data_IF_095599303820
#
_entry.id   IF_095599303820
#
_cell.length_a   1.000
_cell.length_b   1.000
_cell.length_c   1.000
_cell.angle_alpha   90.00
_cell.angle_beta   90.00
_cell.angle_gamma   90.00
#
_symmetry.space_group_name_H-M   'P 1'
#
loop_
_entity.id
_entity.type
_entity.pdbx_description
1 polymer ?
#
# COMPACT_ATOMS: atom_id res chain seq x y z
N UNK A 1 -15.70 5.94 -13.79
CA UNK A 1 -15.72 5.72 -12.56
C UNK A 1 -14.82 5.30 -11.57
N UNK A 2 -14.41 5.92 -10.53
CA UNK A 2 -13.31 5.30 -9.67
C UNK A 2 -13.32 3.91 -10.07
N UNK A 3 -11.93 2.97 -9.59
CA UNK A 3 -11.55 2.21 -10.21
C UNK A 3 -10.58 1.53 -9.07
N UNK A 4 -11.05 -0.17 -9.43
CA UNK A 4 -9.84 -0.60 -8.44
C UNK A 4 -9.73 -1.55 -8.70
N UNK A 5 -9.18 -1.90 -10.11
CA UNK A 5 -9.23 -2.97 -11.20
C UNK A 5 -8.13 -3.85 -10.79
N UNK A 6 -6.65 -3.63 -10.21
CA UNK A 6 -5.31 -4.38 -10.03
C UNK A 6 -5.67 -5.18 -9.58
N UNK A 7 -4.78 -6.10 -9.14
CA UNK A 7 -4.12 -7.69 -8.60
C UNK A 7 -4.08 -7.22 -7.25
N UNK A 8 -4.79 -8.28 -6.47
CA UNK A 8 -4.89 -8.51 -5.05
C UNK A 8 -3.59 -9.89 -5.20
N UNK A 9 -2.27 -9.23 -4.48
CA UNK A 9 -1.46 -10.45 -4.42
C UNK A 9 -1.95 -11.15 -2.78
N UNK A 10 -2.26 -12.45 -2.50
CA UNK A 10 -2.47 -12.69 -1.48
C UNK A 10 -1.28 -14.03 -0.76
N UNK A 11 -1.33 -14.36 0.81
CA UNK A 11 -0.38 -14.87 1.73
C UNK A 11 -1.19 -16.45 0.85
N UNK A 12 -0.33 -17.58 1.81
CA UNK A 12 -0.74 -18.69 1.67
C UNK A 12 -2.13 -19.23 2.37
N UNK A 13 -2.40 -18.28 2.95
CA UNK A 13 -3.87 -18.39 3.56
C UNK A 13 -5.19 -17.63 2.78
N UNK A 14 -4.78 -17.00 1.67
CA UNK A 14 -5.97 -16.65 0.50
C UNK A 14 -6.03 -15.09 1.25
N UNK A 15 -5.42 -14.76 2.30
CA UNK A 15 -5.54 -13.46 2.76
C UNK A 15 -5.05 -11.92 1.89
N UNK A 16 -5.20 -11.05 1.44
CA UNK A 16 -4.11 -9.62 0.77
C UNK A 16 -3.18 -9.80 1.09
N UNK A 17 -2.09 -9.32 0.90
CA UNK A 17 -1.00 -8.42 1.66
C UNK A 17 -0.53 -7.71 1.15
N UNK A 18 -0.63 -7.26 -0.27
CA UNK A 18 -0.33 -6.44 -1.61
C UNK A 18 -1.23 -6.44 -2.10
N UNK A 19 -1.01 -5.28 -3.31
CA UNK A 19 -2.01 -4.99 -3.81
C UNK A 19 -1.08 -4.26 -5.29
N UNK A 20 -1.36 -4.64 -6.46
CA UNK A 20 -0.29 -4.27 -7.71
C UNK A 20 -1.74 -3.29 -8.60
N UNK A 21 -1.57 -2.07 -8.62
CA UNK A 21 -2.01 -1.21 -8.84
C UNK A 21 -2.36 -1.07 -10.62
N UNK A 22 -3.73 -0.91 -11.30
CA UNK A 22 -4.09 -1.25 -12.67
C UNK A 22 -4.07 0.44 -13.18
N UNK A 23 -4.28 0.74 -14.28
CA UNK A 23 -4.47 2.12 -15.13
C UNK A 23 -5.74 2.42 -14.30
N UNK A 24 -5.75 3.57 -13.76
CA UNK A 24 -7.03 4.32 -13.94
C UNK A 24 -7.69 4.12 -12.29
N UNK A 25 -6.68 3.17 -11.51
CA UNK A 25 -7.11 2.90 -10.42
C UNK A 25 -7.13 3.82 -9.02
N UNK A 26 -8.29 4.32 -8.24
CA UNK A 26 -8.29 5.24 -7.29
C UNK A 26 -8.23 4.69 -5.90
N UNK A 27 -6.79 5.26 -4.85
CA UNK A 27 -6.37 4.82 -3.47
C UNK A 27 -7.60 4.42 -2.87
N UNK A 28 -8.77 5.76 -2.73
CA UNK A 28 -10.11 5.59 -1.80
C UNK A 28 -10.59 4.46 -2.75
N UNK A 29 -10.68 4.24 -3.80
CA UNK A 29 -11.40 3.03 -3.99
C UNK A 29 -11.16 1.59 -4.09
N UNK A 30 -9.43 1.25 -4.34
CA UNK A 30 -8.57 0.48 -3.67
C UNK A 30 -8.89 0.33 -1.84
N UNK A 31 -9.05 1.31 -1.29
CA UNK A 31 -9.27 1.00 0.13
C UNK A 31 -10.71 0.84 0.61
N UNK A 32 -11.85 0.82 -0.37
CA UNK A 32 -12.71 0.16 -0.33
C UNK A 32 -13.34 -1.40 -0.76
N UNK A 33 -12.29 -1.54 -1.75
CA UNK A 33 -11.83 -3.13 -1.80
C UNK A 33 -12.01 -4.02 -1.06
N UNK A 34 -10.66 -3.58 -0.20
CA UNK A 34 -10.20 -3.97 0.74
C UNK A 34 -10.49 -3.69 2.29
N UNK A 35 -11.84 -3.46 2.51
CA UNK A 35 -11.96 -2.51 3.46
C UNK A 35 -11.62 -1.75 4.58
N UNK A 36 -10.61 -1.28 4.53
CA UNK A 36 -9.48 -0.19 4.66
C UNK A 36 -9.88 1.46 4.15
N UNK A 37 -9.54 2.17 4.81
CA UNK A 37 -9.55 3.48 4.89
C UNK A 37 -8.33 3.99 3.96
N UNK A 38 -9.08 4.74 3.26
CA UNK A 38 -7.70 6.18 2.58
C UNK A 38 -6.45 6.30 3.37
N UNK A 39 -6.54 6.74 4.21
CA UNK A 39 -5.90 7.04 5.02
C UNK A 39 -4.97 6.06 6.01
N UNK A 40 -5.59 4.65 6.05
CA UNK A 40 -4.92 3.55 6.42
C UNK A 40 -3.55 3.31 5.37
N UNK A 41 -4.60 2.93 4.13
CA UNK A 41 -3.44 3.00 2.79
C UNK A 41 -1.87 3.66 2.71
N UNK A 42 -2.51 5.03 3.00
CA UNK A 42 -1.41 5.90 3.18
C UNK A 42 -0.07 5.88 4.48
N UNK A 43 -0.78 5.55 5.08
CA UNK A 43 0.33 5.11 6.52
C UNK A 43 0.77 4.15 7.03
N UNK A 44 0.63 2.99 6.39
CA UNK A 44 1.24 1.26 6.03
C UNK A 44 2.44 1.84 4.59
N UNK A 45 1.87 2.81 3.53
CA UNK A 45 2.96 2.88 2.83
C UNK A 45 4.00 3.83 2.64
N UNK A 46 3.83 4.64 3.84
CA UNK A 46 4.40 5.96 3.83
C UNK A 46 6.08 5.94 3.81
N UNK A 47 6.65 4.26 4.25
CA UNK A 47 8.00 4.39 4.60
C UNK A 47 8.26 4.07 2.50
N UNK A 48 7.54 3.58 1.97
CA UNK A 48 7.86 2.88 1.26
C UNK A 48 7.54 3.88 -0.30
N UNK A 49 6.63 4.94 0.12
CA UNK A 49 6.54 5.80 -1.38
C UNK A 49 6.47 7.47 -0.70
N UNK A 50 6.55 8.14 -1.55
CA UNK A 50 6.86 10.03 -1.27
C UNK A 50 5.50 10.38 -2.01
N UNK A 51 4.61 10.69 -1.04
CA UNK A 51 3.07 11.20 -1.23
C UNK A 51 2.51 10.66 -1.85
N UNK A 52 1.07 11.07 -2.24
CA UNK A 52 -0.27 10.29 -2.88
C UNK A 52 -0.34 10.25 -4.14
N UNK A 53 0.82 10.45 -4.79
CA UNK A 53 0.85 9.82 -6.17
C UNK A 53 0.57 8.24 -6.62
N UNK A 54 -0.39 7.69 -7.76
CA UNK A 54 -0.70 6.44 -7.56
C UNK A 54 -0.30 6.53 -9.00
N UNK A 55 0.46 5.10 -9.56
CA UNK A 55 1.17 5.18 -10.42
C UNK A 55 0.56 3.75 -10.66
N UNK A 56 0.25 3.13 -12.42
CA UNK A 56 0.28 1.95 -12.75
C UNK A 56 1.36 1.26 -12.21
N UNK A 57 0.75 -0.38 -11.89
CA UNK A 57 2.42 -1.10 -11.54
C UNK A 57 2.85 -0.92 -10.21
N UNK A 58 2.34 0.34 -9.62
CA UNK A 58 2.71 0.46 -8.12
C UNK A 58 2.70 -0.71 -7.09
N UNK A 59 3.27 -1.25 -6.21
CA UNK A 59 2.64 -1.95 -4.96
C UNK A 59 2.42 -1.08 -4.05
N UNK A 60 1.44 -1.29 -3.62
CA UNK A 60 0.93 -1.15 -2.30
C UNK A 60 0.77 -2.33 -1.09
N UNK A 61 1.51 -1.69 0.03
CA UNK A 61 1.21 -2.62 1.06
C UNK A 61 -0.33 -2.45 1.69
N UNK A 62 -0.81 -3.91 1.73
CA UNK A 62 -2.26 -3.69 2.95
C UNK A 62 -1.83 -4.57 4.31
N UNK A 63 -0.61 -4.59 4.81
CA UNK A 63 -0.01 -5.32 5.90
C UNK A 63 0.80 -4.63 7.03
N UNK A 64 0.36 -4.01 7.83
CA UNK A 64 0.54 -3.02 8.90
C UNK A 64 2.05 -3.87 9.23
N UNK A 65 2.49 -5.40 9.37
CA UNK A 65 3.91 -6.20 9.63
C UNK A 65 4.79 -5.49 8.86
N UNK A 66 4.40 -5.48 7.22
CA UNK A 66 5.49 -5.54 6.31
C UNK A 66 5.51 -3.84 5.95
N UNK A 67 5.01 -2.98 6.62
CA UNK A 67 5.70 -1.38 6.41
C UNK A 67 6.73 -0.70 5.67
N UNK A 68 7.94 -1.90 6.60
CA UNK A 68 9.26 -1.98 5.90
C UNK A 68 9.97 -2.74 5.12
N UNK A 69 9.04 -3.62 4.37
CA UNK A 69 9.67 -4.31 3.66
C UNK A 69 8.45 -4.47 2.02
N UNK A 70 7.26 -4.42 2.44
CA UNK A 70 6.77 -4.14 0.82
C UNK A 70 6.09 -2.75 0.42
N UNK A 71 6.30 -2.31 -0.90
CA UNK A 71 5.41 -1.16 -1.73
C UNK A 71 6.66 -0.98 -2.26
N UNK A 72 6.02 -0.26 -3.18
CA UNK A 72 7.30 0.91 -4.36
C UNK A 72 6.39 2.02 -4.90
N UNK A 73 6.74 3.22 -5.44
CA UNK A 73 6.30 4.07 -6.17
C UNK A 73 6.82 4.12 -7.38
N UNK A 74 6.63 4.18 -8.53
CA UNK A 74 6.69 4.15 -10.24
C UNK A 74 7.95 3.66 -10.22
N UNK A 75 7.91 2.06 -9.72
CA UNK A 75 9.32 1.34 -9.51
C UNK A 75 10.39 1.68 -8.50
N UNK A 76 9.97 2.56 -7.97
CA UNK A 76 11.20 3.39 -6.24
C UNK A 76 10.45 2.94 -4.96
N UNK A 77 11.84 1.96 -4.92
CA UNK A 77 11.42 1.81 -3.41
C UNK A 77 12.04 2.90 -2.36
N UNK A 78 11.31 3.65 -2.29
CA UNK A 78 11.37 4.95 -0.92
C UNK A 78 12.14 3.94 0.95
N UNK A 79 12.24 5.06 1.30
CA UNK A 79 13.30 4.50 2.59
C UNK A 79 12.79 5.54 3.80
N UNK A 80 11.70 6.13 4.06
CA UNK A 80 11.50 7.54 4.49
C UNK A 80 11.50 7.04 5.98
N UNK A 81 12.11 8.04 6.58
CA UNK A 81 12.15 8.14 8.04
C UNK A 81 10.80 8.20 8.50
N UNK A 82 10.36 7.46 9.23
CA UNK A 82 9.00 7.28 9.92
C UNK A 82 8.98 8.82 11.40
N UNK A 83 7.79 9.06 11.23
CA UNK A 83 7.48 10.51 12.12
C UNK A 83 8.23 10.31 13.67
N UNK A 84 8.86 11.28 14.25
CA UNK A 84 9.03 10.89 15.84
C UNK A 84 7.83 10.87 16.52
N UNK A 85 7.80 9.59 17.40
CA UNK A 85 6.75 8.98 18.22
C UNK A 85 6.07 7.73 17.19
N UNK A 86 5.85 7.89 16.04
CA UNK A 86 5.41 6.91 15.69
C UNK A 86 5.80 5.63 15.56
N UNK A 87 4.77 4.60 16.56
CA UNK A 87 5.09 3.07 16.71
C UNK A 87 4.38 2.01 15.72
N UNK A 88 4.97 1.64 15.20
CA UNK A 88 4.22 0.44 13.81
C UNK A 88 4.48 -1.10 14.96
N UNK A 89 3.79 -1.76 14.75
CA UNK A 89 3.92 -3.41 15.22
C UNK A 89 5.05 -4.30 14.32
N UNK A 90 5.86 -5.04 15.07
CA UNK A 90 6.34 -5.68 14.83
C UNK A 90 6.52 -6.16 13.34
N UNK A 91 7.42 -5.64 12.95
CA UNK A 91 8.37 -6.36 11.20
C UNK A 91 8.86 -7.54 11.12
N UNK A 92 8.14 -8.05 10.05
CA UNK A 92 8.32 -9.52 9.80
C UNK A 92 9.20 -9.67 8.15
#
# INVERSE_FOLDING_TARGET
MPHAAGEAILDDQGVPVAYRVAPNDVISTIGARFCVGEQWLHWVNYVRRDGDALYAGDVLNLDAHTILSVGDQNGVVHDNALPEGFVIPPQR
#
